data_IF_676011049675
#
_entry.id   IF_676011049675
#
_cell.length_a   1.000
_cell.length_b   1.000
_cell.length_c   1.000
_cell.angle_alpha   90.00
_cell.angle_beta   90.00
_cell.angle_gamma   90.00
#
_symmetry.space_group_name_H-M   'P 1'
#
loop_
_entity.id
_entity.type
_entity.pdbx_description
1 polymer ?
#
# COMPACT_ATOMS: atom_id res chain seq x y z
N UNK A 1 -27.27 6.01 17.92
CA UNK A 1 -26.44 4.79 17.36
C UNK A 1 -27.06 4.74 15.66
N UNK A 2 -25.89 4.97 14.48
CA UNK A 2 -26.03 5.08 13.04
C UNK A 2 -26.52 3.85 12.88
N UNK A 3 -27.62 3.38 11.95
CA UNK A 3 -27.98 2.10 11.62
C UNK A 3 -28.03 2.09 10.08
N UNK A 4 -27.33 1.22 9.72
CA UNK A 4 -27.57 1.18 8.40
C UNK A 4 -28.24 -0.21 7.69
N UNK A 5 -29.24 -0.41 9.09
CA UNK A 5 -30.21 -1.34 8.70
C UNK A 5 -31.40 -0.74 7.95
N UNK A 6 -31.60 0.54 8.29
CA UNK A 6 -32.49 1.17 7.65
C UNK A 6 -32.52 1.30 6.37
N UNK A 7 -31.20 1.34 5.71
CA UNK A 7 -31.09 1.79 4.14
C UNK A 7 -31.66 0.93 3.43
N UNK A 8 -32.45 -0.65 4.03
CA UNK A 8 -32.38 -1.89 3.26
C UNK A 8 -33.60 -1.83 2.28
N UNK A 9 -34.59 -0.66 2.78
CA UNK A 9 -35.69 -0.77 1.73
C UNK A 9 -35.82 0.63 1.80
N UNK A 10 -34.46 1.35 2.08
CA UNK A 10 -34.73 3.24 1.75
C UNK A 10 -34.66 3.16 0.29
N UNK A 11 -35.63 4.24 -0.14
CA UNK A 11 -35.31 4.93 -2.00
C UNK A 11 -34.09 5.61 -2.14
N UNK A 12 -34.07 5.76 -3.43
CA UNK A 12 -32.82 6.81 -3.87
C UNK A 12 -32.98 8.40 -2.84
N UNK A 13 -34.17 8.97 -2.31
CA UNK A 13 -34.16 10.55 -1.86
C UNK A 13 -33.62 10.20 -0.62
N UNK A 14 -34.13 8.99 0.08
CA UNK A 14 -34.24 8.57 1.71
C UNK A 14 -32.42 8.21 2.19
N UNK A 15 -31.89 7.27 1.08
CA UNK A 15 -30.67 6.99 0.87
C UNK A 15 -29.36 8.44 0.92
N UNK A 16 -29.63 9.44 -0.20
CA UNK A 16 -29.07 10.76 -0.39
C UNK A 16 -29.05 11.42 1.20
N UNK A 17 -30.97 11.56 1.46
CA UNK A 17 -30.98 12.35 2.84
C UNK A 17 -30.04 11.73 3.78
N UNK A 18 -29.74 10.22 4.19
CA UNK A 18 -29.23 9.80 4.96
C UNK A 18 -27.65 10.36 5.10
N UNK A 19 -27.10 9.92 3.97
CA UNK A 19 -25.79 10.56 3.57
C UNK A 19 -25.07 11.83 3.57
N UNK A 20 -25.99 12.67 2.81
CA UNK A 20 -26.01 14.41 3.64
C UNK A 20 -25.87 14.99 4.96
N UNK A 21 -26.60 13.92 5.72
CA UNK A 21 -26.96 14.28 7.11
C UNK A 21 -26.22 13.40 8.43
N UNK A 22 -25.81 12.12 8.05
CA UNK A 22 -25.11 11.08 8.71
C UNK A 22 -23.67 11.43 9.64
N UNK A 23 -23.77 11.62 11.43
CA UNK A 23 -22.79 11.53 11.79
C UNK A 23 -21.45 11.14 11.13
N UNK A 24 -20.38 11.91 10.65
CA UNK A 24 -18.96 10.90 10.04
C UNK A 24 -18.76 9.65 11.22
N UNK A 25 -18.54 10.16 12.30
CA UNK A 25 -17.77 9.31 13.39
C UNK A 25 -19.15 8.03 13.41
N UNK A 26 -20.49 8.79 13.06
CA UNK A 26 -21.45 7.55 13.63
C UNK A 26 -21.33 6.45 12.57
N UNK A 27 -21.02 6.85 11.05
CA UNK A 27 -21.10 6.10 9.73
C UNK A 27 -19.94 5.32 9.52
N UNK A 28 -18.73 5.56 10.30
CA UNK A 28 -17.29 4.59 10.22
C UNK A 28 -17.80 3.78 11.52
N UNK A 29 -18.54 4.27 12.66
CA UNK A 29 -18.82 3.44 13.93
C UNK A 29 -19.56 2.24 12.96
N UNK A 30 -21.03 2.08 11.89
CA UNK A 30 -21.61 1.43 11.59
C UNK A 30 -20.73 0.48 10.42
N UNK A 31 -19.96 1.47 9.66
CA UNK A 31 -19.43 0.74 8.70
C UNK A 31 -18.70 -0.38 9.33
N UNK A 32 -17.86 -0.28 10.77
CA UNK A 32 -16.89 -1.28 11.63
C UNK A 32 -17.97 -2.20 11.98
N UNK A 33 -19.27 -1.94 12.13
CA UNK A 33 -20.33 -2.82 12.80
C UNK A 33 -20.78 -3.88 11.78
N UNK A 34 -20.90 -3.40 10.57
CA UNK A 34 -21.72 -4.62 9.80
C UNK A 34 -20.92 -5.24 8.89
N UNK A 35 -21.07 -6.80 8.78
CA UNK A 35 -20.16 -7.63 7.86
C UNK A 35 -20.00 -7.52 6.86
N UNK A 36 -19.18 -7.93 6.25
CA UNK A 36 -18.72 -7.91 4.51
C UNK A 36 -19.92 -8.02 3.56
N UNK A 37 -20.94 -9.14 3.49
CA UNK A 37 -21.60 -9.90 3.17
C UNK A 37 -23.25 -8.78 3.42
N UNK A 38 -22.95 -8.58 4.46
CA UNK A 38 -24.22 -6.82 4.85
C UNK A 38 -24.23 -5.89 3.94
N UNK A 39 -23.33 -5.22 4.37
CA UNK A 39 -22.26 -4.44 3.25
C UNK A 39 -22.51 -4.46 1.84
N UNK A 40 -22.03 -5.77 0.99
CA UNK A 40 -22.48 -6.19 -0.01
C UNK A 40 -23.97 -6.19 -0.80
N UNK A 41 -24.83 -6.76 0.32
CA UNK A 41 -26.31 -6.39 0.14
C UNK A 41 -26.79 -5.22 -0.03
N UNK A 42 -25.81 -4.31 0.89
CA UNK A 42 -26.70 -2.68 0.75
C UNK A 42 -26.15 -2.02 -0.43
N UNK A 43 -25.47 -1.90 -0.79
CA UNK A 43 -24.11 -1.90 -1.93
C UNK A 43 -24.65 -2.45 -3.33
N UNK A 44 -25.43 -3.27 -2.88
CA UNK A 44 -25.53 -4.48 -4.39
C UNK A 44 -27.03 -3.88 -5.22
N UNK A 45 -27.98 -2.54 -4.10
CA UNK A 45 -28.84 -1.72 -4.67
C UNK A 45 -28.25 -0.35 -5.37
N UNK A 46 -28.73 -0.23 -6.43
CA UNK A 46 -27.82 1.13 -7.21
C UNK A 46 -28.51 2.68 -6.53
N UNK A 47 -29.36 2.38 -6.06
CA UNK A 47 -30.19 3.76 -5.75
C UNK A 47 -29.10 3.88 -3.88
N UNK A 48 -28.75 2.65 -3.42
CA UNK A 48 -28.11 3.00 -1.76
C UNK A 48 -26.65 3.03 -2.61
N UNK A 49 -26.30 2.26 -2.94
CA UNK A 49 -24.56 2.57 -3.90
C UNK A 49 -24.54 3.76 -4.00
N UNK A 50 -25.15 4.17 -5.35
CA UNK A 50 -24.95 5.86 -6.05
C UNK A 50 -24.67 6.73 -4.77
N UNK A 51 -26.26 7.10 -3.92
CA UNK A 51 -26.04 7.63 -3.09
C UNK A 51 -25.19 7.77 -1.52
N UNK A 52 -24.19 6.18 -1.45
CA UNK A 52 -23.60 6.08 -0.43
C UNK A 52 -22.00 6.46 -0.90
N UNK A 53 -21.43 6.37 -2.18
CA UNK A 53 -20.26 6.43 -3.10
C UNK A 53 -20.30 8.57 -3.01
N UNK A 54 -21.56 8.53 -3.49
CA UNK A 54 -21.66 10.34 -3.50
C UNK A 54 -21.75 10.93 -2.32
N UNK A 55 -21.87 10.88 -1.42
CA UNK A 55 -22.20 11.26 -0.24
C UNK A 55 -20.92 11.17 0.91
N UNK A 56 -20.11 9.83 0.41
CA UNK A 56 -18.70 9.78 0.95
C UNK A 56 -17.73 11.09 0.51
N UNK A 57 -17.82 10.90 -0.93
CA UNK A 57 -16.94 11.44 -1.83
C UNK A 57 -16.83 12.75 -1.72
N UNK A 58 -18.21 13.58 -1.92
CA UNK A 58 -18.74 14.81 -1.32
C UNK A 58 -18.35 15.28 -0.06
N UNK A 59 -18.05 14.41 0.83
CA UNK A 59 -17.52 14.87 2.32
C UNK A 59 -16.04 14.76 2.52
N UNK A 60 -15.44 14.33 1.80
CA UNK A 60 -13.90 13.61 1.71
C UNK A 60 -13.27 15.29 2.33
N UNK A 61 -13.37 16.49 1.85
CA UNK A 61 -13.09 17.35 2.05
C UNK A 61 -13.32 17.88 3.72
N UNK A 62 -14.04 17.54 4.44
CA UNK A 62 -14.18 17.42 6.17
C UNK A 62 -13.38 17.22 6.72
N UNK A 63 -12.01 15.95 6.39
CA UNK A 63 -11.28 15.29 6.79
C UNK A 63 -10.08 14.95 6.34
N UNK A 64 -9.53 16.36 4.96
CA UNK A 64 -8.97 16.58 4.07
C UNK A 64 -7.62 17.54 5.34
N UNK A 65 -6.10 17.29 5.48
CA UNK A 65 -5.52 18.41 5.92
C UNK A 65 -5.17 19.19 5.22
N UNK A 66 -5.59 20.41 5.47
CA UNK A 66 -5.47 21.66 4.55
C UNK A 66 -4.13 21.95 3.97
N UNK A 67 -3.00 22.18 4.71
CA UNK A 67 -1.71 22.39 4.52
C UNK A 67 -1.11 21.28 3.70
N UNK A 68 -1.63 20.06 3.28
CA UNK A 68 -1.10 19.06 2.35
C UNK A 68 -1.93 18.94 1.26
N UNK A 69 -3.35 19.38 1.26
CA UNK A 69 -3.77 20.05 -0.07
C UNK A 69 -3.14 20.63 -1.16
N UNK A 70 -2.29 21.79 -0.71
CA UNK A 70 -1.46 22.32 -1.62
C UNK A 70 -0.18 22.31 -2.18
N UNK A 71 0.34 21.03 -2.33
CA UNK A 71 0.96 19.99 -2.56
C UNK A 71 0.73 18.70 -3.53
N UNK A 72 -0.87 19.13 -4.18
CA UNK A 72 -1.87 18.24 -4.55
C UNK A 72 -2.54 18.54 -5.65
N UNK A 73 -1.95 18.12 -7.50
CA UNK A 73 -2.41 18.62 -8.67
C UNK A 73 -2.72 17.48 -9.20
N UNK A 74 -3.66 17.40 -9.87
CA UNK A 74 -4.32 16.44 -11.05
C UNK A 74 -5.80 15.97 -10.65
N UNK A 75 -5.75 14.72 -11.32
CA UNK A 75 -7.21 14.05 -10.70
C UNK A 75 -7.04 12.64 -11.07
N UNK A 76 -7.72 12.61 -9.91
CA UNK A 76 -7.94 10.96 -9.52
C UNK A 76 -9.49 9.95 -9.40
N UNK A 77 -9.20 9.51 -10.16
CA UNK A 77 -10.52 8.63 -10.43
C UNK A 77 -10.59 7.29 -9.34
N UNK A 78 -11.63 6.76 -8.81
CA UNK A 78 -12.22 5.72 -8.23
C UNK A 78 -13.21 4.77 -8.96
N UNK A 79 -12.49 4.00 -9.59
CA UNK A 79 -13.54 2.95 -10.32
C UNK A 79 -13.79 1.49 -8.99
N UNK A 80 -14.67 1.83 -8.87
CA UNK A 80 -15.33 0.54 -7.96
C UNK A 80 -16.39 -0.28 -8.34
N UNK A 81 -15.89 -1.42 -8.07
CA UNK A 81 -16.11 -2.92 -8.92
C UNK A 81 -17.13 -3.27 -8.18
N UNK A 82 -17.61 -4.60 -8.76
CA UNK A 82 -18.14 -5.87 -8.54
C UNK A 82 -17.58 -7.16 -9.49
N UNK A 83 -16.90 -7.88 -9.10
CA UNK A 83 -16.04 -9.29 -10.00
C UNK A 83 -15.11 -7.91 -10.82
N UNK A 84 -15.78 -8.18 -12.11
CA UNK A 84 -14.96 -7.47 -13.14
C UNK A 84 -16.05 -6.46 -14.09
N UNK A 85 -16.62 -6.14 -13.24
CA UNK A 85 -17.76 -5.01 -13.73
C UNK A 85 -17.52 -3.60 -12.56
N UNK A 86 -17.28 -2.50 -13.32
CA UNK A 86 -17.34 -1.24 -12.49
C UNK A 86 -18.54 -0.50 -12.38
N UNK A 87 -19.05 -0.31 -11.44
CA UNK A 87 -20.43 0.03 -10.79
C UNK A 87 -20.54 1.51 -10.91
N UNK A 88 -19.32 1.89 -10.30
CA UNK A 88 -19.08 3.26 -9.63
C UNK A 88 -17.97 3.92 -10.09
N UNK A 89 -18.17 5.39 -10.89
CA UNK A 89 -17.06 5.79 -11.36
C UNK A 89 -17.04 7.49 -10.37
N UNK A 90 -16.05 7.25 -9.81
CA UNK A 90 -15.96 9.21 -8.96
C UNK A 90 -14.81 9.52 -9.02
N UNK A 91 -14.82 11.10 -8.85
CA UNK A 91 -13.06 11.89 -8.73
C UNK A 91 -12.97 12.46 -7.90
N UNK A 92 -11.30 12.92 -7.47
CA UNK A 92 -11.35 13.72 -6.94
C UNK A 92 -10.35 15.07 -7.57
N UNK A 93 -10.65 16.37 -7.71
CA UNK A 93 -9.83 17.00 -8.55
C UNK A 93 -9.09 17.84 -7.86
N UNK A 94 -8.18 18.15 -7.83
CA UNK A 94 -6.84 18.91 -7.21
C UNK A 94 -6.21 20.21 -7.44
N UNK A 95 -6.22 20.96 -7.49
CA UNK A 95 -5.95 22.52 -7.87
C UNK A 95 -5.99 23.18 -6.41
N UNK A 96 -4.47 24.02 -7.10
CA UNK A 96 -4.72 25.12 -6.36
C UNK A 96 -4.81 25.38 -4.60
N UNK A 97 -4.51 24.02 -4.02
CA UNK A 97 -4.83 23.69 -2.54
C UNK A 97 -6.35 23.24 -2.47
N UNK A 98 -6.90 23.72 -3.63
CA UNK A 98 -8.97 23.20 -3.44
C UNK A 98 -8.58 21.64 -3.54
N UNK A 99 -9.81 21.02 -3.37
CA UNK A 99 -10.16 19.42 -3.95
C UNK A 99 -11.55 19.75 -4.15
N UNK A 100 -11.76 18.99 -5.05
CA UNK A 100 -13.37 18.78 -5.66
C UNK A 100 -14.03 17.98 -6.36
N UNK A 101 -14.98 17.51 -5.61
CA UNK A 101 -15.60 15.93 -5.95
C UNK A 101 -15.96 16.41 -7.88
N UNK A 102 -16.02 15.08 -8.63
CA UNK A 102 -15.75 14.92 -9.73
C UNK A 102 -16.88 13.82 -10.06
N UNK A 103 -17.85 13.72 -9.59
CA UNK A 103 -19.01 12.73 -9.98
C UNK A 103 -19.34 11.94 -11.36
N UNK A 104 -19.73 11.05 -11.66
CA UNK A 104 -19.83 10.40 -13.36
C UNK A 104 -18.57 10.19 -14.08
N UNK A 105 -17.48 10.34 -13.60
CA UNK A 105 -16.39 10.33 -14.84
C UNK A 105 -16.29 9.12 -15.87
N UNK A 106 -16.37 9.66 -16.72
CA UNK A 106 -16.23 8.75 -18.30
C UNK A 106 -15.09 8.28 -18.01
N UNK A 107 -15.38 7.02 -18.79
CA UNK A 107 -14.15 5.83 -18.36
C UNK A 107 -12.73 6.25 -19.26
N UNK A 108 -13.05 7.27 -20.29
CA UNK A 108 -12.17 7.62 -21.71
C UNK A 108 -11.91 8.98 -20.78
N UNK A 109 -12.06 9.77 -19.80
CA UNK A 109 -12.03 11.04 -19.26
C UNK A 109 -10.20 11.08 -19.01
N UNK A 110 -9.47 11.71 -19.22
CA UNK A 110 -8.32 11.63 -18.73
C UNK A 110 -8.45 12.00 -17.01
N UNK A 111 -7.34 11.17 -17.01
CA UNK A 111 -7.08 11.60 -15.53
C UNK A 111 -5.63 10.80 -15.12
N UNK A 112 -5.01 11.26 -14.07
CA UNK A 112 -3.81 11.29 -13.33
C UNK A 112 -3.53 9.80 -12.54
N UNK A 113 -4.61 9.71 -11.77
CA UNK A 113 -5.25 8.51 -11.15
C UNK A 113 -6.02 7.86 -11.63
N UNK A 114 -5.52 6.65 -11.69
CA UNK A 114 -6.72 5.36 -11.43
C UNK A 114 -6.60 4.07 -9.93
N UNK A 115 -7.67 4.59 -9.10
CA UNK A 115 -7.70 3.48 -8.22
C UNK A 115 -9.16 2.96 -8.33
N UNK A 116 -8.50 1.22 -8.56
CA UNK A 116 -9.71 0.27 -8.86
C UNK A 116 -9.89 -0.61 -7.78
N UNK A 117 -10.99 -0.75 -6.95
CA UNK A 117 -10.88 -1.79 -6.05
C UNK A 117 -12.78 -2.16 -5.69
N UNK A 118 -13.02 -2.91 -4.59
CA UNK A 118 -14.45 -3.23 -4.31
C UNK A 118 -15.71 -2.47 -3.65
N UNK A 119 -16.53 -2.29 -4.00
CA UNK A 119 -16.85 -1.18 -3.32
C UNK A 119 -17.08 -1.58 -1.60
N UNK A 120 -17.19 -2.64 -1.04
CA UNK A 120 -17.11 -2.86 0.40
C UNK A 120 -15.77 -2.45 0.50
N UNK A 121 -14.91 -2.77 -0.13
CA UNK A 121 -12.98 -2.59 0.30
C UNK A 121 -13.13 -0.69 0.15
N UNK A 122 -13.90 -0.30 -0.61
CA UNK A 122 -13.94 1.28 -0.63
C UNK A 122 -14.34 1.83 0.37
N UNK A 123 -15.56 1.35 1.10
CA UNK A 123 -16.15 1.35 2.57
C UNK A 123 -15.08 1.04 3.57
N UNK A 124 -14.27 -0.17 3.47
CA UNK A 124 -13.36 -0.07 4.78
C UNK A 124 -12.23 0.74 4.65
N UNK A 125 -11.81 1.54 3.54
CA UNK A 125 -10.97 2.57 3.42
C UNK A 125 -10.67 3.52 3.88
N UNK A 126 -12.31 4.16 3.30
CA UNK A 126 -12.85 5.47 3.99
C UNK A 126 -13.04 5.46 5.15
N UNK A 127 -13.34 4.18 5.97
CA UNK A 127 -13.23 4.21 7.54
C UNK A 127 -12.48 3.34 8.14
N UNK A 128 -11.27 3.54 7.53
CA UNK A 128 -9.90 3.70 8.26
C UNK A 128 -9.64 1.91 8.97
N UNK A 129 -10.79 0.99 8.53
CA UNK A 129 -10.59 -0.28 8.84
C UNK A 129 -9.65 -0.92 8.45
N UNK A 130 -9.28 -0.17 6.93
CA UNK A 130 -8.41 -0.79 6.22
C UNK A 130 -7.50 -0.06 5.62
N UNK A 131 -6.41 -0.63 5.25
CA UNK A 131 -4.85 0.47 4.71
C UNK A 131 -5.38 0.25 3.59
N UNK A 132 -4.72 1.67 2.82
CA UNK A 132 -4.39 1.66 1.22
C UNK A 132 -3.13 1.08 0.87
N UNK A 133 -2.26 0.78 1.26
CA UNK A 133 -0.78 0.22 1.36
C UNK A 133 -1.19 -1.12 1.15
N UNK A 134 -1.34 -2.07 2.20
CA UNK A 134 -1.84 -3.30 2.47
C UNK A 134 -2.32 -3.97 1.70
N UNK A 135 -3.46 -2.79 1.18
CA UNK A 135 -4.77 -3.63 0.20
C UNK A 135 -3.95 -3.39 -1.15
N UNK A 136 -3.10 -2.70 -1.73
CA UNK A 136 -2.20 -2.17 -2.63
C UNK A 136 -1.41 -3.64 -2.92
N UNK A 137 -0.59 -3.66 -1.86
CA UNK A 137 0.54 -4.72 -2.08
C UNK A 137 -0.51 -6.20 -1.77
N UNK A 138 -1.37 -6.10 -1.09
CA UNK A 138 -2.30 -7.68 -1.46
C UNK A 138 -2.94 -7.89 -2.70
N UNK A 139 -2.77 -6.78 -3.37
CA UNK A 139 -3.48 -7.14 -4.75
C UNK A 139 -5.12 -6.78 -4.79
N UNK A 140 -5.60 -6.40 -3.93
CA UNK A 140 -6.89 -5.42 -3.42
C UNK A 140 -7.79 -4.50 -3.42
N UNK A 141 -6.59 -3.31 -3.73
CA UNK A 141 -6.75 -2.21 -4.68
C UNK A 141 -5.97 -1.84 -5.79
N UNK A 142 -5.93 -1.70 -7.10
CA UNK A 142 -5.17 -1.13 -8.54
C UNK A 142 -4.92 -0.36 -8.22
N UNK A 143 -3.74 0.55 -8.32
CA UNK A 143 -3.51 1.56 -8.97
C UNK A 143 -2.97 1.71 -9.80
N UNK A 144 -2.86 2.90 -10.88
CA UNK A 144 -2.65 3.11 -12.35
C UNK A 144 -2.04 4.56 -12.13
N UNK A 145 -1.09 4.77 -12.93
CA UNK A 145 -0.40 6.71 -12.81
C UNK A 145 0.03 7.19 -12.17
N UNK A 146 -0.09 8.47 -11.80
CA UNK A 146 0.75 9.16 -10.65
C UNK A 146 1.30 8.27 -9.53
N UNK A 147 2.07 8.00 -9.32
CA UNK A 147 2.66 7.63 -7.45
C UNK A 147 2.39 8.17 -7.39
N UNK A 148 3.17 8.99 -7.04
CA UNK A 148 3.28 10.89 -6.33
C UNK A 148 1.89 11.24 -5.72
N UNK A 149 1.09 11.58 -6.81
CA UNK A 149 -0.03 11.65 -6.32
C UNK A 149 -0.98 11.12 -5.43
N UNK A 150 -1.05 10.02 -6.16
CA UNK A 150 -1.61 8.15 -5.43
C UNK A 150 -0.79 8.57 -3.74
N UNK A 151 0.39 8.48 -3.83
CA UNK A 151 0.67 8.49 -2.19
C UNK A 151 0.23 9.81 -1.11
N UNK A 152 0.50 10.85 -1.85
CA UNK A 152 -0.09 11.93 -1.64
C UNK A 152 -1.36 12.51 -1.12
N UNK A 153 -2.41 11.59 -1.78
CA UNK A 153 -3.88 10.95 -1.74
C UNK A 153 -4.20 10.65 -0.29
N UNK A 154 -3.18 9.38 -0.14
CA UNK A 154 -3.38 8.81 1.21
C UNK A 154 -2.56 9.34 2.35
N UNK A 155 -2.32 10.40 2.29
CA UNK A 155 -1.58 11.30 3.40
C UNK A 155 -2.47 12.39 3.40
N UNK A 156 -3.05 12.83 3.09
CA UNK A 156 -4.20 13.84 3.20
C UNK A 156 -5.53 13.67 4.04
N UNK A 157 -5.83 12.63 4.32
CA UNK A 157 -6.68 11.96 4.96
C UNK A 157 -6.58 11.46 5.65
N UNK A 158 -7.39 12.30 6.97
CA UNK A 158 -7.58 11.65 8.49
C UNK A 158 -8.95 10.73 8.73
N UNK A 159 -8.36 9.16 9.00
CA UNK A 159 -9.63 8.71 9.28
C UNK A 159 -10.43 9.64 10.77
N UNK A 160 -11.69 9.69 10.21
CA UNK A 160 -12.86 9.79 11.48
C UNK A 160 -12.59 9.74 12.79
N UNK A 161 -12.63 10.58 13.88
CA UNK A 161 -12.47 10.04 15.62
C UNK A 161 -10.97 10.11 15.64
N UNK A 162 -9.69 9.46 14.79
CA UNK A 162 -8.48 8.90 15.11
C UNK A 162 -7.69 9.83 15.18
N UNK A 163 -7.68 11.45 14.04
CA UNK A 163 -7.00 12.16 14.25
C UNK A 163 -5.09 11.48 13.57
N UNK A 164 -5.47 10.24 12.92
CA UNK A 164 -4.64 9.25 11.87
C UNK A 164 -4.40 9.71 10.48
N UNK A 165 -3.51 9.99 9.96
CA UNK A 165 -3.53 9.62 8.43
C UNK A 165 -3.79 8.39 7.97
N UNK A 166 -4.54 8.23 6.72
CA UNK A 166 -5.26 7.40 6.31
C UNK A 166 -4.24 6.15 5.65
N UNK A 167 -3.21 6.88 5.13
CA UNK A 167 -1.80 6.17 5.13
C UNK A 167 -0.64 6.91 4.97
N UNK A 168 0.29 6.17 5.93
CA UNK A 168 1.64 6.55 6.26
C UNK A 168 2.61 5.07 5.89
N UNK A 169 3.29 5.39 4.66
CA UNK A 169 4.43 3.56 4.30
C UNK A 169 5.12 3.52 6.08
N UNK A 170 5.65 4.19 6.50
CA UNK A 170 6.36 4.02 7.61
C UNK A 170 5.92 3.91 8.64
N UNK A 171 4.50 3.88 8.39
CA UNK A 171 3.38 3.45 10.04
C UNK A 171 2.86 2.45 9.54
N UNK A 172 3.29 1.27 8.21
CA UNK A 172 2.66 -0.10 8.24
C UNK A 172 3.59 -0.95 9.43
N UNK A 173 3.08 -2.02 10.03
CA UNK A 173 3.69 -2.60 10.21
C UNK A 173 4.40 -4.36 9.33
N UNK A 174 5.59 -4.27 9.51
CA UNK A 174 5.75 -5.35 8.91
C UNK A 174 5.44 -6.71 9.29
N UNK A 175 4.44 -7.07 9.87
CA UNK A 175 4.31 -8.49 10.01
C UNK A 175 2.89 -8.62 9.11
N UNK A 176 2.13 -7.47 9.26
CA UNK A 176 1.01 -7.09 8.55
C UNK A 176 1.36 -7.09 6.83
N UNK A 177 2.32 -6.45 6.72
CA UNK A 177 2.90 -6.17 5.57
C UNK A 177 3.44 -7.79 4.96
N UNK A 178 3.89 -8.93 5.46
CA UNK A 178 4.30 -10.33 5.26
C UNK A 178 3.02 -10.99 5.19
N UNK A 179 1.98 -10.59 5.75
CA UNK A 179 0.62 -11.29 6.05
C UNK A 179 -0.14 -10.62 4.65
N UNK A 180 -0.12 -9.76 4.20
CA UNK A 180 -0.73 -9.28 2.88
C UNK A 180 -0.06 -9.36 1.78
N UNK A 181 1.24 -10.14 1.92
CA UNK A 181 1.92 -10.43 0.60
C UNK A 181 1.89 -12.15 0.49
N UNK A 182 1.21 -12.74 1.47
CA UNK A 182 0.70 -14.43 1.89
C UNK A 182 -0.13 -14.63 0.86
N UNK A 183 0.17 -15.53 -0.17
CA UNK A 183 -0.89 -15.95 -1.68
C UNK A 183 -0.57 -14.74 -2.82
N UNK A 184 -0.01 -13.89 -2.69
CA UNK A 184 -0.18 -12.84 -4.04
C UNK A 184 0.75 -13.32 -5.00
N UNK A 185 -0.26 -13.05 -6.23
CA UNK A 185 0.35 -13.80 -7.15
C UNK A 185 1.99 -12.88 -7.47
N UNK A 186 3.24 -13.91 -8.04
CA UNK A 186 4.58 -13.10 -8.30
C UNK A 186 3.82 -11.95 -9.09
N UNK A 187 3.35 -12.19 -10.59
CA UNK A 187 2.60 -11.17 -11.35
C UNK A 187 2.36 -9.90 -10.98
N UNK A 188 1.24 -9.98 -9.86
CA UNK A 188 1.08 -8.72 -8.65
C UNK A 188 2.57 -7.94 -8.74
N UNK A 189 2.91 -8.96 -7.92
CA UNK A 189 4.47 -8.26 -7.37
C UNK A 189 5.36 -7.78 -8.06
N UNK A 190 5.18 -8.42 -9.31
CA UNK A 190 6.23 -7.65 -10.36
C UNK A 190 5.65 -6.29 -11.27
N UNK A 191 4.31 -6.13 -10.32
CA UNK A 191 3.38 -4.58 -11.45
C UNK A 191 4.05 -3.71 -10.33
N UNK A 192 4.07 -3.97 -8.83
CA UNK A 192 4.34 -3.13 -7.88
C UNK A 192 5.65 -2.62 -7.70
N UNK A 193 6.40 -3.98 -8.40
CA UNK A 193 8.20 -3.53 -8.32
C UNK A 193 8.39 -2.81 -9.91
N UNK A 194 7.60 -2.62 -10.95
CA UNK A 194 7.46 -1.67 -11.61
C UNK A 194 7.12 -0.46 -11.82
N UNK A 195 6.33 0.02 -11.28
CA UNK A 195 5.22 1.03 -10.71
C UNK A 195 6.17 1.93 -10.02
N UNK A 196 5.83 3.59 -9.70
CA UNK A 196 6.24 4.31 -9.21
C UNK A 196 6.34 4.40 -7.96
N UNK A 197 6.12 3.25 -7.14
CA UNK A 197 5.87 2.85 -6.28
C UNK A 197 7.21 1.84 -5.56
N UNK A 198 7.75 1.80 -6.20
CA UNK A 198 8.91 0.72 -6.18
C UNK A 198 9.80 1.84 -4.97
N UNK A 199 10.34 2.88 -5.46
CA UNK A 199 11.50 3.26 -4.24
C UNK A 199 11.15 3.63 -3.06
N UNK A 200 9.39 3.40 -2.74
CA UNK A 200 9.06 3.66 -1.50
C UNK A 200 8.94 2.61 -0.60
N UNK A 201 9.01 1.26 -1.48
CA UNK A 201 8.98 -0.26 -1.31
C UNK A 201 10.05 -0.53 -1.00
N UNK A 202 11.31 -0.16 -1.85
CA UNK A 202 12.61 -0.77 -1.50
C UNK A 202 13.06 0.50 -0.45
N UNK A 203 12.41 1.31 -0.22
CA UNK A 203 13.28 2.46 0.75
C UNK A 203 12.80 2.34 2.00
N UNK A 204 11.59 1.82 2.10
CA UNK A 204 11.05 0.89 3.46
C UNK A 204 12.07 0.06 4.08
N UNK A 205 11.84 -0.75 2.93
CA UNK A 205 12.72 -2.52 3.17
C UNK A 205 14.18 -1.78 3.97
N UNK A 206 15.01 -1.44 3.17
CA UNK A 206 16.04 -0.95 3.42
C UNK A 206 16.51 -0.26 5.06
N UNK A 207 15.88 0.48 4.76
CA UNK A 207 15.15 1.88 5.84
C UNK A 207 15.60 1.08 7.37
N UNK A 208 14.27 -0.20 7.38
CA UNK A 208 14.12 -0.93 8.16
C UNK A 208 14.74 -2.14 8.76
N UNK A 209 15.45 -2.13 7.78
CA UNK A 209 16.72 -3.76 7.48
C UNK A 209 17.62 -3.77 9.60
N UNK A 210 17.95 -2.91 9.28
CA UNK A 210 19.05 -2.54 10.70
C UNK A 210 17.87 -2.90 12.28
N UNK A 211 16.62 -2.67 12.01
CA UNK A 211 15.95 -2.77 13.04
C UNK A 211 15.68 -4.39 13.36
N UNK A 212 15.58 -4.88 12.29
CA UNK A 212 15.82 -6.55 12.31
C UNK A 212 16.99 -7.55 12.30
N UNK A 213 17.88 -7.15 12.54
CA UNK A 213 19.39 -7.37 13.10
C UNK A 213 19.26 -8.02 14.73
N UNK A 214 19.24 -8.95 14.74
CA UNK A 214 19.52 -10.25 16.11
C UNK A 214 20.84 -9.53 16.84
N UNK A 215 20.77 -8.80 17.42
CA UNK A 215 22.26 -8.34 18.24
C UNK A 215 22.65 -9.88 18.93
N UNK A 216 22.03 -10.62 19.66
CA UNK A 216 22.54 -11.71 19.97
C UNK A 216 23.83 -13.15 18.88
N UNK A 217 22.56 -12.98 17.95
CA UNK A 217 23.54 -13.77 16.61
C UNK A 217 24.38 -12.62 16.05
N UNK A 218 24.12 -12.06 16.17
CA UNK A 218 25.02 -10.57 15.15
C UNK A 218 26.50 -10.05 15.94
N UNK A 219 26.83 -10.97 17.06
CA UNK A 219 27.52 -10.43 18.19
C UNK A 219 28.79 -10.80 17.62
N UNK A 220 30.06 -10.28 17.65
CA UNK A 220 31.62 -10.53 16.52
C UNK A 220 30.98 -10.82 15.45
N UNK A 221 30.22 -10.74 14.35
CA UNK A 221 29.87 -10.57 13.16
C UNK A 221 30.40 -9.58 12.54
N UNK A 222 31.14 -9.63 11.50
CA UNK A 222 31.64 -8.61 10.92
C UNK A 222 31.65 -9.06 9.02
N UNK A 223 30.81 -8.23 8.21
CA UNK A 223 30.07 -8.71 7.10
C UNK A 223 29.70 -7.38 6.47
N UNK A 224 30.39 -7.08 5.05
CA UNK A 224 29.61 -6.41 3.83
C UNK A 224 28.67 -6.97 2.91
N UNK A 225 27.44 -6.87 2.88
CA UNK A 225 26.71 -7.59 1.61
C UNK A 225 26.04 -6.82 0.73
N UNK A 226 26.28 -6.56 -0.76
CA UNK A 226 25.98 -5.59 -1.44
C UNK A 226 24.92 -6.27 -2.36
N UNK A 227 23.53 -5.17 -2.61
CA UNK A 227 22.21 -5.65 -3.26
C UNK A 227 22.53 -5.16 -4.73
N UNK A 228 22.20 -5.86 -5.45
CA UNK A 228 21.71 -5.35 -6.87
C UNK A 228 21.03 -5.64 -7.20
N UNK A 229 19.49 -4.65 -7.52
CA UNK A 229 18.24 -4.74 -7.78
C UNK A 229 17.75 -4.55 -8.85
N UNK A 230 17.56 -5.56 -9.94
CA UNK A 230 16.95 -5.49 -11.29
C UNK A 230 15.75 -5.39 -11.57
N UNK A 231 15.18 -5.18 -12.66
CA UNK A 231 13.66 -4.66 -13.26
C UNK A 231 13.00 -4.14 -12.59
N UNK A 232 13.67 -2.38 -12.62
CA UNK A 232 13.22 -1.52 -13.09
C UNK A 232 12.71 -0.71 -14.13
N UNK A 233 11.75 -0.27 -14.78
CA UNK A 233 11.34 0.14 -15.86
C UNK A 233 12.29 0.69 -16.56
N UNK A 234 13.08 2.08 -15.74
CA UNK A 234 14.26 2.97 -16.35
C UNK A 234 15.37 1.95 -16.78
N UNK A 235 15.37 0.77 -16.87
CA UNK A 235 16.58 -0.28 -16.90
C UNK A 235 17.49 -0.05 -15.89
N UNK A 236 17.56 1.03 -14.95
CA UNK A 236 18.36 1.57 -13.32
C UNK A 236 18.39 0.10 -12.61
N UNK A 237 19.77 -0.58 -11.92
CA UNK A 237 20.65 -1.35 -11.16
C UNK A 237 20.35 -0.55 -9.51
N UNK A 238 18.95 -0.35 -8.93
CA UNK A 238 19.37 -0.03 -7.47
C UNK A 238 20.35 -0.90 -6.67
N UNK A 239 21.39 -0.06 -6.25
CA UNK A 239 22.54 -1.00 -5.17
C UNK A 239 22.58 -0.13 -4.27
N UNK A 240 22.39 -1.40 -3.41
CA UNK A 240 22.27 -1.01 -1.24
C UNK A 240 23.67 -1.97 -1.02
N UNK A 241 24.22 -1.45 0.11
CA UNK A 241 25.09 -2.08 0.55
C UNK A 241 24.85 -2.46 2.53
N UNK A 242 25.10 -2.94 2.64
CA UNK A 242 24.71 -3.61 4.10
C UNK A 242 25.45 -4.51 4.89
N UNK A 243 25.92 -3.69 5.98
CA UNK A 243 27.48 -3.54 6.38
C UNK A 243 26.93 -3.76 8.12
N UNK A 244 27.05 -4.80 8.65
CA UNK A 244 26.90 -5.24 10.09
C UNK A 244 28.27 -5.47 10.50
N UNK A 245 28.47 -4.52 12.05
CA UNK A 245 29.95 -4.43 12.94
C UNK A 245 29.20 -4.72 14.26
N UNK A 246 29.58 -5.43 14.76
CA UNK A 246 29.65 -5.96 16.18
C UNK A 246 27.87 -5.87 16.70
N UNK A 247 27.63 -6.56 15.98
CA UNK A 247 25.53 -6.70 16.35
C UNK A 247 25.11 -4.91 15.61
N UNK A 248 25.34 -4.19 15.36
CA UNK A 248 25.14 -2.94 14.11
C UNK A 248 24.98 -3.18 12.84
N UNK A 249 23.91 -3.00 12.79
CA UNK A 249 23.57 -3.42 10.92
C UNK A 249 23.80 -1.27 10.64
N UNK A 250 24.25 -1.25 9.26
CA UNK A 250 24.04 0.09 8.73
C UNK A 250 23.93 -0.38 7.22
N UNK A 251 22.97 0.76 6.21
CA UNK A 251 22.63 0.31 4.55
C UNK A 251 22.62 1.90 4.13
N UNK A 252 23.46 1.64 3.03
CA UNK A 252 23.94 3.07 2.00
C UNK A 252 23.13 2.56 0.79
N UNK A 253 22.75 3.42 0.54
CA UNK A 253 22.41 3.41 -0.96
C UNK A 253 23.36 3.76 -1.90
N UNK A 254 23.48 3.17 -3.28
CA UNK A 254 23.98 3.54 -4.53
C UNK A 254 25.23 2.48 -4.30
N UNK A 255 26.47 3.06 -4.91
CA UNK A 255 27.94 2.12 -4.94
C UNK A 255 28.98 2.52 -3.92
N UNK A 256 28.25 2.85 -2.68
CA UNK A 256 28.91 2.65 -1.59
C UNK A 256 30.68 1.87 -1.65
N UNK A 257 32.03 2.83 -1.65
CA UNK A 257 32.77 2.61 -1.79
C UNK A 257 33.33 1.35 -0.25
N UNK A 258 34.59 0.61 -0.78
CA UNK A 258 34.76 -0.43 -0.06
C UNK A 258 34.42 -1.48 -0.05
N UNK A 259 35.50 -2.84 0.17
CA UNK A 259 35.09 -4.18 -0.28
C UNK A 259 33.91 -4.87 0.63
N UNK A 260 33.42 -5.80 -0.28
CA UNK A 260 32.44 -6.11 0.18
C UNK A 260 33.06 -7.79 0.34
N UNK A 261 31.85 -8.36 0.84
CA UNK A 261 32.21 -9.80 1.04
C UNK A 261 31.41 -10.70 0.31
N UNK A 262 30.09 -9.97 -0.12
CA UNK A 262 29.29 -10.86 -1.20
C UNK A 262 28.27 -9.62 -2.22
N UNK A 263 27.86 -10.12 -3.24
CA UNK A 263 27.10 -8.78 -4.08
C UNK A 263 25.77 -10.16 -4.29
N UNK A 264 24.39 -9.99 -3.74
CA UNK A 264 23.05 -10.69 -4.04
C UNK A 264 22.67 -9.96 -5.53
N UNK A 265 22.35 -10.15 -6.11
CA UNK A 265 21.51 -10.04 -7.68
C UNK A 265 20.27 -10.86 -7.47
N UNK A 266 19.30 -9.61 -7.63
CA UNK A 266 17.95 -10.63 -8.14
C UNK A 266 17.33 -9.52 -8.48
N UNK A 267 15.58 -9.63 -8.82
CA UNK A 267 14.73 -8.82 -9.32
C UNK A 267 14.14 -8.31 -8.18
N UNK A 268 13.61 -7.24 -8.55
CA UNK A 268 12.95 -6.04 -7.07
C UNK A 268 11.81 -7.14 -6.16
N UNK A 269 10.99 -8.01 -7.13
CA UNK A 269 9.77 -8.59 -6.60
C UNK A 269 10.56 -9.86 -5.90
N UNK A 270 11.26 -10.38 -6.04
CA UNK A 270 12.10 -11.54 -5.48
C UNK A 270 12.76 -11.15 -3.84
N UNK A 271 13.29 -9.65 -4.48
CA UNK A 271 14.20 -9.21 -3.12
C UNK A 271 12.63 -8.45 -2.21
N UNK A 272 11.30 -8.16 -2.21
CA UNK A 272 10.42 -8.08 -1.62
C UNK A 272 9.60 -9.19 -1.13
N UNK A 273 10.07 -10.34 -1.49
CA UNK A 273 9.29 -11.53 -1.30
C UNK A 273 10.53 -11.90 -0.13
N UNK A 274 11.98 -11.57 -0.68
CA UNK A 274 12.88 -12.04 0.35
C UNK A 274 12.95 -11.60 1.78
N UNK A 275 12.75 -10.21 1.67
CA UNK A 275 12.93 -9.28 3.16
C UNK A 275 11.07 -9.59 3.79
N UNK A 276 10.19 -10.08 2.99
CA UNK A 276 9.03 -10.33 3.69
C UNK A 276 9.03 -11.73 4.23
N UNK A 277 9.66 -12.93 3.97
CA UNK A 277 9.71 -14.40 4.40
C UNK A 277 9.15 -14.87 3.22
N UNK A 278 8.72 -14.89 2.51
CA UNK A 278 8.21 -15.22 1.07
C UNK A 278 8.80 -16.19 -0.02
N UNK A 279 10.06 -16.13 0.32
CA UNK A 279 10.87 -16.44 -0.52
C UNK A 279 12.61 -16.95 0.60
N UNK A 280 12.98 -17.79 0.28
CA UNK A 280 14.18 -18.65 1.10
C UNK A 280 15.29 -18.31 0.47
N UNK A 281 16.58 -17.93 1.10
CA UNK A 281 17.54 -17.64 0.90
C UNK A 281 18.19 -18.64 -0.15
N UNK A 282 18.04 -19.84 0.42
CA UNK A 282 18.87 -21.51 -0.10
C UNK A 282 17.75 -21.43 -1.46
N UNK A 283 16.53 -21.16 -1.32
CA UNK A 283 15.73 -21.92 -2.22
C UNK A 283 16.05 -20.96 -3.37
N UNK A 284 15.81 -19.87 -3.24
CA UNK A 284 16.23 -18.83 -4.14
C UNK A 284 17.35 -18.63 -5.03
N UNK A 285 18.46 -18.82 -4.47
CA UNK A 285 19.96 -19.67 -4.81
C UNK A 285 19.77 -20.87 -5.44
N UNK A 286 19.02 -21.95 -5.48
CA UNK A 286 18.69 -22.55 -6.17
C UNK A 286 17.63 -22.53 -7.20
N UNK A 287 17.17 -21.90 -7.33
CA UNK A 287 15.93 -22.05 -8.02
C UNK A 287 16.51 -20.70 -9.33
N UNK A 288 17.85 -20.04 -9.07
CA UNK A 288 18.18 -19.41 -10.36
C UNK A 288 17.75 -17.47 -9.96
N UNK A 289 16.50 -17.02 -8.71
CA UNK A 289 16.20 -15.92 -8.54
C UNK A 289 17.17 -15.18 -7.58
N UNK A 290 17.79 -15.88 -7.09
CA UNK A 290 19.08 -14.91 -6.20
C UNK A 290 20.40 -15.15 -7.03
N UNK A 291 21.14 -14.82 -7.54
CA UNK A 291 22.68 -15.09 -7.70
C UNK A 291 23.83 -13.95 -7.20
N UNK A 292 24.53 -14.92 -6.83
CA UNK A 292 25.44 -14.63 -5.26
C UNK A 292 26.82 -14.50 -5.69
N UNK A 293 27.56 -13.65 -5.94
CA UNK A 293 28.76 -13.10 -6.34
C UNK A 293 29.44 -13.06 -4.72
N UNK A 294 31.22 -13.69 -4.81
CA UNK A 294 31.97 -13.55 -2.95
C UNK A 294 31.69 -14.62 -2.69
N UNK A 295 31.71 -14.64 -1.23
CA UNK A 295 31.82 -15.49 -0.29
C UNK A 295 29.96 -15.44 0.08
N UNK A 296 29.56 -16.69 -0.22
CA UNK A 296 27.98 -17.17 -0.38
C UNK A 296 27.95 -17.53 1.38
N UNK A 297 28.70 -18.04 2.26
CA UNK A 297 28.90 -18.38 3.82
C UNK A 297 28.50 -16.86 4.31
N UNK A 298 29.10 -15.63 3.92
CA UNK A 298 28.89 -14.20 4.28
C UNK A 298 27.06 -14.07 4.35
N UNK A 299 26.76 -14.23 2.82
CA UNK A 299 25.58 -13.64 2.39
C UNK A 299 24.53 -14.45 3.00
N UNK A 300 24.78 -16.13 3.22
CA UNK A 300 23.62 -16.57 4.18
C UNK A 300 23.58 -16.29 5.64
N UNK A 301 25.44 -15.76 5.82
CA UNK A 301 25.17 -15.35 7.50
C UNK A 301 24.56 -14.23 7.72
N UNK A 302 24.30 -12.85 6.83
CA UNK A 302 23.40 -11.86 6.49
C UNK A 302 21.67 -12.29 6.84
N UNK A 303 21.33 -13.32 6.16
CA UNK A 303 20.02 -14.20 6.43
C UNK A 303 19.89 -14.23 7.44
N UNK A 304 20.65 -15.43 8.40
CA UNK A 304 20.75 -15.89 9.83
C UNK A 304 20.44 -15.32 10.85
N UNK A 305 21.30 -13.92 10.74
CA UNK A 305 21.40 -13.30 12.01
C UNK A 305 19.90 -12.01 12.04
N UNK A 306 19.31 -12.06 10.74
CA UNK A 306 18.19 -11.16 10.55
C UNK A 306 16.69 -12.30 10.92
N UNK A 307 16.29 -11.13 11.82
CA UNK A 307 15.28 -11.68 12.35
C UNK A 307 13.92 -11.06 11.34
N UNK A 308 13.66 -12.08 10.08
CA UNK A 308 12.63 -11.19 9.17
C UNK A 308 11.35 -11.57 9.81
N UNK A 309 10.49 -10.53 9.57
CA UNK A 309 8.89 -10.61 9.61
C UNK A 309 8.24 -11.67 8.87
N UNK A 310 7.36 -12.64 9.84
CA UNK A 310 6.98 -13.67 9.04
C UNK A 310 5.02 -13.81 9.36
N UNK A 311 4.57 -13.82 8.23
CA UNK A 311 2.65 -14.03 8.61
C UNK A 311 2.71 -15.12 9.66
N UNK A 312 1.92 -14.83 10.44
CA UNK A 312 0.99 -15.70 11.24
C UNK A 312 0.45 -16.65 11.03
#
# INVERSE_FOLDING_TARGET
MTDLVGLRDADEPAARAFFATVDPEGLVAAIHATPDDALLSLVGREEVRTAAVEGIIERLHEYAVPERLAALHGIVRFDLVQGKQVLERHGLEFVDGAMTPRPHLAADEHVDVVMTTSLVRFLRLVSGEANAGLQYLGGHLDIEGDADLALGIGGIFCVPGTGRVAVDPRLLDPVDVATALGGVPAAHLRNVMRSGFRPVVLGEIFRRLPDFVNAPKARGVDLAVGFRLLGNPSGEIERYVVRVQDGVATVEAGDAGGDRDATITCEGHDYLRLATGHLSPVMGVLKGQLKVKGDKGKALHLSAILDIPHAH
#
